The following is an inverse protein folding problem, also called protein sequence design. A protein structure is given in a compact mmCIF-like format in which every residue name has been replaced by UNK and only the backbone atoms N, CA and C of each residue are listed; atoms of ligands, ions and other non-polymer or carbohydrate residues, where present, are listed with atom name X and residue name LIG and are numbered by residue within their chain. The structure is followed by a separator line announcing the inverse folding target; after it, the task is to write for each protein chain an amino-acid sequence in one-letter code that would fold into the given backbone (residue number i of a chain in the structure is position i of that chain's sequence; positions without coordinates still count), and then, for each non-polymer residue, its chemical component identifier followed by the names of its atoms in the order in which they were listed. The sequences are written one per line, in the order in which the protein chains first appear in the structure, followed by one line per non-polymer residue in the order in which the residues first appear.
data_IF_965765085487
#
_entry.id   IF_965765085487
#
_cell.length_a   1.000
_cell.length_b   1.000
_cell.length_c   1.000
_cell.angle_alpha   90.00
_cell.angle_beta   90.00
_cell.angle_gamma   90.00
#
_symmetry.space_group_name_H-M   'P 1'
#
loop_
_entity.id
_entity.type
_entity.pdbx_description
1 polymer ?
#
# COMPACT_ATOMS: atom_id res chain seq x y z
N UNK A 1 86.67 28.08 -8.23
CA UNK A 1 87.04 28.08 -9.96
C UNK A 1 86.44 26.17 -9.94
N UNK A 2 85.99 25.68 -10.40
CA UNK A 2 84.79 24.86 -10.96
C UNK A 2 85.36 23.27 -10.13
N UNK A 3 83.75 22.61 -9.53
CA UNK A 3 83.30 21.71 -8.92
C UNK A 3 83.35 20.72 -10.21
N UNK A 4 83.33 19.88 -10.15
CA UNK A 4 82.49 18.94 -11.03
C UNK A 4 83.08 17.33 -11.01
N UNK A 5 82.30 16.41 -10.26
CA UNK A 5 82.44 15.30 -9.79
C UNK A 5 81.02 14.57 -10.59
N UNK A 6 80.45 13.52 -11.57
CA UNK A 6 80.13 12.73 -12.12
C UNK A 6 79.32 11.58 -10.77
N UNK A 7 78.30 11.65 -10.39
CA UNK A 7 77.63 9.95 -10.42
C UNK A 7 76.30 9.72 -10.20
N UNK A 8 75.64 9.79 -11.29
CA UNK A 8 74.81 8.51 -11.96
C UNK A 8 73.37 7.97 -10.94
N UNK A 9 72.30 8.36 -11.63
CA UNK A 9 71.23 7.18 -11.36
C UNK A 9 70.48 6.79 -9.85
N UNK A 10 69.26 7.23 -9.97
CA UNK A 10 68.20 6.52 -9.21
C UNK A 10 66.72 7.62 -8.55
N UNK A 11 65.67 7.17 -9.63
CA UNK A 11 64.34 7.33 -9.24
C UNK A 11 63.66 8.92 -9.41
N UNK A 12 62.68 8.78 -10.19
CA UNK A 12 61.61 9.73 -10.37
C UNK A 12 60.46 9.32 -9.24
N UNK A 13 59.34 9.81 -8.82
CA UNK A 13 58.29 9.61 -8.43
C UNK A 13 57.76 10.13 -6.94
N UNK A 14 56.63 11.72 -7.13
CA UNK A 14 55.41 11.74 -6.74
C UNK A 14 55.72 11.89 -5.18
N UNK A 15 55.78 12.95 -5.18
CA UNK A 15 54.75 13.81 -4.04
C UNK A 15 53.45 13.63 -3.93
N UNK A 16 53.04 12.63 -2.83
CA UNK A 16 51.78 12.97 -1.94
C UNK A 16 51.29 13.00 -0.55
N UNK A 17 50.70 14.27 -0.85
CA UNK A 17 50.71 14.49 0.70
C UNK A 17 49.24 13.93 1.52
N UNK A 18 49.00 13.74 2.58
CA UNK A 18 48.14 13.63 3.37
C UNK A 18 46.57 14.30 3.19
N UNK A 19 45.76 14.05 2.45
CA UNK A 19 44.85 14.08 2.96
C UNK A 19 44.01 13.66 3.87
N UNK A 20 43.33 14.04 4.98
CA UNK A 20 42.47 13.47 6.22
C UNK A 20 41.06 13.15 5.59
N UNK A 21 40.85 11.80 5.83
CA UNK A 21 39.29 11.52 5.49
C UNK A 21 38.63 12.07 6.26
N UNK A 22 37.80 12.98 5.98
CA UNK A 22 36.70 13.81 6.51
C UNK A 22 35.80 13.10 5.67
N UNK A 23 35.25 11.63 6.68
CA UNK A 23 34.27 11.30 6.75
C UNK A 23 33.17 12.33 6.86
N UNK A 24 32.35 12.35 5.57
CA UNK A 24 30.95 13.14 5.73
C UNK A 24 29.84 12.66 6.41
N UNK A 25 29.56 13.45 7.40
CA UNK A 25 28.15 12.48 8.50
C UNK A 25 27.26 12.25 7.32
N UNK A 26 26.34 10.75 7.20
CA UNK A 26 25.41 10.63 6.89
C UNK A 26 24.28 11.80 6.75
N UNK A 27 23.95 12.36 5.29
CA UNK A 27 22.85 13.23 5.33
C UNK A 27 21.72 12.71 5.00
N UNK A 28 21.05 12.24 5.83
CA UNK A 28 19.13 12.15 5.73
C UNK A 28 19.26 10.46 5.42
N UNK A 29 18.97 9.63 6.59
CA UNK A 29 17.63 9.07 6.72
C UNK A 29 16.88 9.34 6.81
N UNK A 30 15.74 10.43 5.60
CA UNK A 30 14.47 11.48 6.24
C UNK A 30 13.53 10.38 6.61
N UNK A 31 13.06 10.57 7.62
CA UNK A 31 12.15 10.03 8.66
C UNK A 31 11.19 9.03 7.99
N UNK A 32 11.29 7.46 7.86
CA UNK A 32 9.92 6.39 7.96
C UNK A 32 9.48 6.94 8.94
N UNK A 33 8.18 7.74 8.57
CA UNK A 33 7.23 8.16 9.32
C UNK A 33 6.40 6.99 9.99
N UNK A 34 7.21 6.57 10.84
CA UNK A 34 6.49 5.12 11.61
C UNK A 34 4.88 5.30 11.81
N UNK A 35 4.25 4.17 11.17
CA UNK A 35 2.52 4.12 11.53
C UNK A 35 2.35 4.09 13.12
N UNK A 36 2.08 4.64 13.80
CA UNK A 36 2.20 4.71 15.69
C UNK A 36 1.79 3.29 15.97
N UNK A 37 2.21 3.04 16.95
CA UNK A 37 1.69 1.42 17.79
C UNK A 37 0.07 1.07 18.14
N UNK A 38 -0.51 2.71 18.23
CA UNK A 38 -1.72 3.13 18.79
C UNK A 38 -2.84 3.03 17.24
N UNK A 39 -2.26 3.20 16.63
CA UNK A 39 -3.25 3.44 14.96
C UNK A 39 -3.21 2.16 14.39
N UNK A 40 -1.74 0.81 15.13
CA UNK A 40 -1.88 -0.62 13.82
C UNK A 40 -2.84 -1.01 15.50
N UNK A 41 -2.79 -1.12 16.55
CA UNK A 41 -3.89 -2.00 17.55
C UNK A 41 -4.83 -1.46 17.43
N UNK A 42 -5.63 -0.03 17.17
CA UNK A 42 -6.71 0.08 16.83
C UNK A 42 -7.46 -0.62 15.39
N UNK A 43 -6.10 -0.68 14.14
CA UNK A 43 -6.70 -1.38 12.87
C UNK A 43 -7.13 -2.50 13.15
N UNK A 44 -6.22 -3.74 14.23
CA UNK A 44 -6.10 -4.80 14.45
C UNK A 44 -8.06 -4.92 15.10
N UNK A 45 -7.87 -4.28 16.01
CA UNK A 45 -9.38 -3.94 16.45
C UNK A 45 -10.82 -3.67 15.30
N UNK A 46 -10.52 -3.22 14.43
CA UNK A 46 -11.47 -2.35 13.59
C UNK A 46 -11.46 -4.61 12.45
N UNK A 47 -10.42 -4.83 11.95
CA UNK A 47 -10.27 -6.06 11.81
C UNK A 47 -10.80 -7.12 12.31
N UNK A 48 -11.11 -7.43 13.54
CA UNK A 48 -11.83 -8.41 14.46
C UNK A 48 -12.98 -7.74 14.19
N UNK A 49 -13.52 -6.91 14.51
CA UNK A 49 -15.07 -6.56 14.22
C UNK A 49 -15.61 -6.48 12.85
N UNK A 50 -14.54 -6.33 11.77
CA UNK A 50 -15.49 -6.58 10.65
C UNK A 50 -15.66 -8.18 10.35
N UNK A 51 -14.70 -8.73 10.54
CA UNK A 51 -14.34 -9.76 10.24
C UNK A 51 -15.31 -10.88 10.83
N UNK A 52 -15.89 -10.60 12.22
CA UNK A 52 -17.11 -11.17 12.79
C UNK A 52 -18.12 -11.11 12.09
N UNK A 53 -18.37 -9.53 11.66
CA UNK A 53 -19.44 -9.23 10.26
C UNK A 53 -19.80 -9.88 9.36
N UNK A 54 -18.64 -10.19 8.77
CA UNK A 54 -18.31 -10.43 6.83
C UNK A 54 -18.48 -12.06 7.53
N UNK A 55 -17.59 -12.72 8.10
CA UNK A 55 -17.60 -14.26 8.07
C UNK A 55 -19.51 -14.70 7.73
N UNK A 56 -19.96 -14.27 8.64
CA UNK A 56 -21.70 -14.89 8.12
C UNK A 56 -22.44 -14.70 7.17
N UNK A 57 -21.74 -14.31 6.12
CA UNK A 57 -22.04 -13.99 4.70
C UNK A 57 -22.65 -15.40 4.25
N UNK A 58 -24.41 -15.75 3.68
CA UNK A 58 -24.34 -16.73 3.25
C UNK A 58 -23.85 -17.14 2.30
N UNK A 59 -23.33 -18.67 2.05
CA UNK A 59 -22.61 -19.20 1.22
C UNK A 59 -21.03 -19.06 1.42
N UNK A 60 -20.79 -17.84 0.90
CA UNK A 60 -19.21 -18.03 0.62
C UNK A 60 -18.86 -16.64 1.48
N UNK A 61 -18.78 -16.90 3.02
CA UNK A 61 -18.51 -15.71 3.84
C UNK A 61 -16.75 -15.39 3.62
N UNK A 62 -16.65 -13.89 4.08
CA UNK A 62 -15.18 -13.59 3.86
C UNK A 62 -14.87 -13.59 5.52
N UNK A 63 -13.47 -13.63 5.65
CA UNK A 63 -12.79 -12.93 7.13
C UNK A 63 -11.43 -12.23 6.55
N UNK A 64 -11.27 -11.59 7.53
CA UNK A 64 -10.16 -10.11 7.58
C UNK A 64 -9.39 -10.61 8.44
N UNK A 65 -8.26 -11.88 7.74
CA UNK A 65 -6.58 -12.62 8.69
C UNK A 65 -5.89 -11.57 8.73
N UNK A 66 -5.28 -10.60 8.63
CA UNK A 66 -4.24 -9.45 8.58
C UNK A 66 -4.60 -8.02 8.84
N UNK A 67 -4.19 -7.48 9.71
CA UNK A 67 -4.01 -5.99 10.32
C UNK A 67 -2.73 -5.81 10.40
N UNK A 68 -1.57 -5.40 9.18
CA UNK A 68 -0.21 -4.69 9.53
C UNK A 68 0.23 -3.30 9.11
N UNK A 69 1.38 -2.85 9.48
CA UNK A 69 2.00 -1.58 8.83
C UNK A 69 2.64 -2.02 7.88
N UNK A 70 1.89 -0.93 6.64
CA UNK A 70 2.44 -1.18 4.86
C UNK A 70 3.82 -0.54 5.16
N UNK A 71 4.28 0.05 6.07
CA UNK A 71 6.04 0.76 6.49
C UNK A 71 7.29 -0.54 6.08
N UNK A 72 5.98 -1.70 5.24
CA UNK A 72 7.24 -3.14 4.99
C UNK A 72 7.50 -2.41 3.72
N UNK A 73 7.20 -1.72 2.63
CA UNK A 73 7.32 -0.94 1.69
C UNK A 73 7.61 0.58 2.36
N UNK A 74 8.16 1.31 0.74
CA UNK A 74 8.20 2.59 1.20
C UNK A 74 7.20 3.51 0.29
N UNK A 75 6.50 2.92 -0.69
CA UNK A 75 5.54 3.86 -1.23
C UNK A 75 4.32 2.49 -2.21
N UNK A 76 3.51 3.25 -2.92
CA UNK A 76 2.49 3.05 -3.75
C UNK A 76 3.06 3.31 -5.15
N UNK A 77 3.43 3.09 -6.41
CA UNK A 77 3.53 3.57 -7.69
C UNK A 77 2.42 2.90 -8.24
N UNK A 78 0.88 3.58 -8.55
CA UNK A 78 -0.23 3.25 -8.63
C UNK A 78 -0.15 3.93 -10.54
N UNK A 79 -0.12 3.42 -11.42
CA UNK A 79 -0.79 3.62 -12.62
C UNK A 79 -2.01 4.72 -13.02
N UNK A 80 -2.10 5.59 -13.19
CA UNK A 80 -3.69 6.56 -13.36
C UNK A 80 -4.45 5.29 -13.86
N UNK A 81 -6.32 5.54 -14.46
CA UNK A 81 -7.00 4.87 -15.09
C UNK A 81 -6.72 4.68 -16.81
N UNK A 82 -6.43 6.01 -16.72
CA UNK A 82 -5.99 6.46 -18.26
C UNK A 82 -4.81 5.55 -18.91
N UNK A 83 -3.42 5.40 -18.10
CA UNK A 83 -2.24 4.34 -17.98
C UNK A 83 -1.39 5.78 -18.35
N UNK A 84 -1.53 6.82 -18.61
CA UNK A 84 -0.46 7.93 -19.00
C UNK A 84 -0.03 8.23 -17.72
N UNK A 85 -0.33 8.59 -16.65
CA UNK A 85 0.55 9.15 -15.63
C UNK A 85 1.05 7.96 -14.37
N UNK A 86 1.76 8.45 -13.37
CA UNK A 86 2.35 7.82 -12.04
C UNK A 86 2.21 8.38 -10.91
N UNK A 87 1.26 8.14 -10.01
CA UNK A 87 1.12 8.41 -8.44
C UNK A 87 1.64 7.04 -7.72
N UNK A 88 2.81 8.36 -6.61
CA UNK A 88 3.14 7.71 -5.70
C UNK A 88 2.55 8.26 -4.56
N UNK A 89 2.51 7.24 -3.57
CA UNK A 89 1.66 7.24 -2.60
C UNK A 89 2.54 6.74 -1.04
N UNK A 90 3.08 7.59 -0.53
CA UNK A 90 3.91 6.69 0.67
C UNK A 90 3.16 5.86 1.77
N UNK A 91 4.14 5.11 2.16
CA UNK A 91 3.63 3.71 2.26
C UNK A 91 3.61 3.40 4.10
N UNK A 92 4.34 5.07 4.71
CA UNK A 92 5.25 4.60 5.92
C UNK A 92 3.90 5.03 7.09
N UNK A 93 3.16 5.70 7.21
CA UNK A 93 1.79 5.56 7.81
C UNK A 93 0.28 5.39 7.04
N UNK A 94 0.65 4.26 6.97
CA UNK A 94 -0.57 2.62 6.85
C UNK A 94 -0.56 1.67 7.09
N UNK A 95 -1.89 1.46 6.95
CA UNK A 95 -2.58 -0.05 7.11
C UNK A 95 -2.86 -0.83 6.21
N UNK A 96 -2.10 -2.09 6.12
CA UNK A 96 -2.60 -3.19 5.47
C UNK A 96 -3.35 -4.42 5.97
N UNK A 97 -4.16 -4.40 5.18
CA UNK A 97 -4.96 -5.86 5.42
C UNK A 97 -5.93 -6.90 4.32
N UNK A 98 -5.34 -7.78 4.55
CA UNK A 98 -5.89 -9.17 3.76
C UNK A 98 -7.14 -9.64 3.86
N UNK A 99 -7.91 -9.83 3.11
CA UNK A 99 -9.69 -10.22 2.61
C UNK A 99 -9.05 -12.02 2.18
N UNK A 100 -10.02 -12.52 2.92
CA UNK A 100 -10.03 -13.75 2.42
C UNK A 100 -11.33 -14.50 2.05
N UNK A 101 -11.65 -15.46 1.74
CA UNK A 101 -12.63 -16.42 1.97
C UNK A 101 -12.64 -17.05 3.06
N UNK A 102 -13.72 -17.21 3.82
CA UNK A 102 -13.40 -18.47 5.25
C UNK A 102 -12.80 -19.30 5.09
N UNK A 103 -11.84 -19.82 6.02
CA UNK A 103 -10.90 -20.95 6.20
C UNK A 103 -10.18 -21.33 4.34
N UNK A 104 -9.38 -20.15 4.53
CA UNK A 104 -8.65 -20.02 2.86
C UNK A 104 -7.23 -19.00 3.51
N UNK A 105 -6.01 -19.17 2.86
CA UNK A 105 -5.19 -18.81 3.31
C UNK A 105 -4.79 -17.17 2.34
N UNK A 106 -4.48 -16.25 3.06
CA UNK A 106 -4.04 -15.05 2.19
C UNK A 106 -2.66 -14.50 1.36
N UNK A 107 -2.46 -13.75 0.86
CA UNK A 107 -3.64 -13.06 0.12
C UNK A 107 -3.87 -14.02 -1.45
N UNK A 108 -3.02 -14.89 -1.21
CA UNK A 108 -3.34 -15.88 -2.94
C UNK A 108 -4.41 -17.44 -2.30
N UNK A 109 -5.80 -17.25 -2.17
CA UNK A 109 -6.82 -18.17 -2.16
C UNK A 109 -6.43 -18.92 -3.68
N UNK A 110 -6.82 -20.30 -3.43
CA UNK A 110 -7.10 -21.19 -4.28
C UNK A 110 -8.04 -21.14 -5.37
N UNK A 111 -7.33 -21.48 -6.01
CA UNK A 111 -8.40 -20.97 -7.68
C UNK A 111 -9.48 -21.13 -7.66
N UNK A 112 -10.18 -21.98 -6.72
CA UNK A 112 -11.58 -22.45 -6.78
C UNK A 112 -12.08 -21.87 -5.52
N UNK A 113 -11.64 -20.90 -4.89
CA UNK A 113 -12.13 -20.37 -3.81
C UNK A 113 -12.37 -18.81 -4.15
N UNK A 114 -11.27 -18.70 -4.37
CA UNK A 114 -11.10 -17.13 -5.26
C UNK A 114 -11.92 -16.35 -6.02
N UNK A 115 -12.17 -14.86 -5.45
CA UNK A 115 -13.64 -14.36 -6.11
C UNK A 115 -12.97 -13.18 -7.04
N UNK A 116 -14.60 -13.01 -8.06
CA UNK A 116 -13.76 -11.90 -9.13
C UNK A 116 -13.45 -10.52 -8.13
N UNK A 117 -12.96 -9.78 -8.26
CA UNK A 117 -12.17 -8.05 -8.05
C UNK A 117 -13.32 -7.69 -8.11
N UNK A 118 -14.47 -7.95 -9.26
CA UNK A 118 -15.74 -6.90 -9.77
C UNK A 118 -17.30 -7.34 -8.66
N UNK A 119 -16.71 -8.04 -7.75
CA UNK A 119 -17.59 -8.93 -6.85
C UNK A 119 -18.13 -7.60 -5.88
N UNK A 120 -19.14 -7.20 -5.44
CA UNK A 120 -19.52 -6.28 -4.42
C UNK A 120 -18.67 -6.36 -2.88
N UNK A 121 -18.91 -8.06 -2.53
CA UNK A 121 -19.06 -8.21 -1.24
C UNK A 121 -17.29 -7.56 -0.42
N UNK A 122 -16.57 -8.02 -1.55
CA UNK A 122 -14.77 -7.98 -0.94
C UNK A 122 -14.55 -6.37 -1.61
N UNK A 123 -15.46 -5.62 -2.20
CA UNK A 123 -15.00 -4.45 -2.62
C UNK A 123 -15.79 -3.36 -1.06
N UNK A 124 -17.18 -3.80 -0.79
CA UNK A 124 -17.78 -3.26 0.17
C UNK A 124 -16.95 -3.43 1.79
N UNK A 125 -16.33 -4.66 1.77
CA UNK A 125 -15.71 -4.96 2.57
C UNK A 125 -14.26 -3.84 3.14
N UNK A 126 -13.34 -3.83 1.59
CA UNK A 126 -12.50 -3.05 1.65
C UNK A 126 -12.77 -1.64 1.99
N UNK A 127 -13.60 -1.16 1.47
CA UNK A 127 -14.35 0.39 1.57
C UNK A 127 -13.97 0.86 3.10
N UNK A 128 -15.24 -0.20 3.77
CA UNK A 128 -15.29 -0.05 5.01
C UNK A 128 -14.26 -0.58 6.10
N UNK A 129 -13.25 -1.33 5.71
CA UNK A 129 -12.21 -1.19 6.62
C UNK A 129 -11.52 -0.32 6.32
N UNK A 130 -11.34 0.82 5.38
CA UNK A 130 -10.45 1.83 4.76
C UNK A 130 -10.87 3.36 5.91
N UNK A 131 -12.52 3.23 5.64
CA UNK A 131 -13.08 4.33 6.31
C UNK A 131 -13.38 4.24 7.34
N UNK A 132 -13.62 3.28 8.19
CA UNK A 132 -13.15 2.89 9.93
C UNK A 132 -11.68 3.14 10.04
N UNK A 133 -10.63 2.97 9.38
CA UNK A 133 -9.54 3.04 10.25
C UNK A 133 -9.02 4.70 9.70
N UNK A 134 -9.85 5.29 8.77
CA UNK A 134 -9.31 6.83 8.61
C UNK A 134 -10.50 7.81 9.89
N UNK A 135 -11.40 6.79 9.79
CA UNK A 135 -12.39 7.58 11.14
C UNK A 135 -11.53 7.52 12.68
N UNK A 136 -10.98 6.25 12.72
CA UNK A 136 -10.42 6.08 13.98
C UNK A 136 -8.87 5.95 14.65
N UNK A 137 -8.13 6.25 13.48
CA UNK A 137 -6.66 5.88 13.56
C UNK A 137 -5.90 7.10 12.95
N UNK A 138 -4.63 7.50 12.85
CA UNK A 138 -4.04 8.57 12.17
C UNK A 138 -3.33 8.02 10.52
N UNK A 139 -3.68 6.62 10.27
CA UNK A 139 -3.16 6.48 9.33
C UNK A 139 -3.63 7.06 8.04
N UNK A 140 -2.27 7.44 6.90
CA UNK A 140 -2.91 7.90 5.50
C UNK A 140 -3.24 7.50 4.25
N UNK A 141 -2.80 5.95 4.40
CA UNK A 141 -3.27 5.26 3.32
C UNK A 141 -3.56 3.69 4.13
N UNK A 142 -4.56 3.50 3.05
CA UNK A 142 -5.19 2.01 3.66
C UNK A 142 -5.14 0.66 2.33
N UNK A 143 -4.60 0.05 2.35
CA UNK A 143 -4.47 -1.20 1.32
C UNK A 143 -4.91 -2.54 1.62
N UNK A 144 -5.76 -2.86 0.63
CA UNK A 144 -6.54 -3.98 0.91
C UNK A 144 -6.31 -5.19 0.23
N UNK A 145 -5.62 -6.09 0.10
CA UNK A 145 -5.38 -7.12 -0.69
C UNK A 145 -7.15 -8.06 -0.68
N UNK A 146 -7.34 -8.03 -2.08
CA UNK A 146 -8.95 -8.85 -2.61
C UNK A 146 -8.32 -10.60 -2.51
N UNK A 147 -9.42 -11.03 -1.85
CA UNK A 147 -10.03 -12.36 -2.39
C UNK A 147 -9.89 -12.96 -4.18
N UNK A 148 -8.47 -12.59 -4.90
CA UNK A 148 -8.41 -12.98 -5.96
C UNK A 148 -7.48 -14.09 -6.20
N UNK A 149 -7.60 -14.61 -7.44
CA UNK A 149 -6.69 -16.13 -8.12
C UNK A 149 -5.20 -15.00 -8.13
N UNK A 150 -5.00 -13.92 -8.67
CA UNK A 150 -3.85 -12.78 -8.32
C UNK A 150 -3.59 -12.18 -7.51
N UNK A 151 -2.33 -11.31 -6.83
CA UNK A 151 -2.82 -10.19 -6.76
C UNK A 151 -3.38 -8.81 -7.20
N UNK A 152 -4.46 -8.49 -6.08
CA UNK A 152 -5.22 -7.39 -6.58
C UNK A 152 -5.53 -6.62 -4.99
N UNK A 153 -4.77 -5.29 -4.76
CA UNK A 153 -5.32 -4.94 -4.14
C UNK A 153 -6.20 -3.26 -4.05
N UNK A 154 -7.12 -3.19 -3.16
CA UNK A 154 -7.57 -2.03 -2.81
C UNK A 154 -6.83 -0.90 -2.47
N UNK A 155 -5.84 0.18 -2.93
CA UNK A 155 -5.79 0.69 -2.08
C UNK A 155 -5.92 2.68 -2.29
N UNK A 156 -6.09 3.25 -1.32
CA UNK A 156 -6.86 4.46 -1.12
C UNK A 156 -5.82 5.13 0.11
N UNK A 157 -6.04 6.52 -0.32
CA UNK A 157 -4.91 7.53 0.25
C UNK A 157 -6.73 8.30 0.73
N UNK A 158 -6.49 8.66 2.51
CA UNK A 158 -7.33 9.43 3.45
C UNK A 158 -7.88 10.90 2.58
N UNK A 159 -6.92 11.35 2.61
CA UNK A 159 -6.80 12.93 1.95
C UNK A 159 -7.89 13.04 0.58
N UNK A 160 -7.56 12.07 -0.37
CA UNK A 160 -8.39 11.50 -1.45
C UNK A 160 -9.80 11.35 -1.42
N UNK A 161 -10.09 10.60 -0.63
CA UNK A 161 -11.08 10.02 -0.02
C UNK A 161 -12.50 10.75 0.63
N UNK A 162 -11.78 11.27 1.13
CA UNK A 162 -12.21 12.78 1.94
C UNK A 162 -12.60 13.69 1.23
N UNK A 163 -12.52 14.13 -0.19
CA UNK A 163 -12.35 14.79 -0.79
C UNK A 163 -14.27 14.68 -1.72
N UNK A 164 -13.83 13.12 -1.97
CA UNK A 164 -15.15 12.33 -2.38
C UNK A 164 -16.55 12.06 -1.53
N UNK A 165 -16.24 11.94 0.00
CA UNK A 165 -17.02 11.79 0.67
C UNK A 165 -17.00 11.73 2.37
N UNK A 166 -18.31 12.58 3.06
CA UNK A 166 -18.34 12.74 4.63
C UNK A 166 -18.15 10.67 4.73
N UNK A 167 -16.87 10.41 5.51
CA UNK A 167 -16.54 9.30 6.15
C UNK A 167 -17.76 9.00 7.24
N UNK A 168 -18.07 9.71 8.37
CA UNK A 168 -19.36 8.82 9.03
C UNK A 168 -20.37 9.08 8.47
N UNK A 169 -20.93 9.65 7.59
CA UNK A 169 -22.01 8.98 6.66
C UNK A 169 -22.06 8.14 5.86
N UNK A 170 -21.09 7.90 5.54
CA UNK A 170 -20.55 6.58 4.68
C UNK A 170 -20.16 5.40 5.26
N UNK A 171 -20.06 5.49 6.65
CA UNK A 171 -19.23 4.16 7.37
C UNK A 171 -21.36 3.73 8.46
N UNK A 172 -21.63 5.07 8.29
CA UNK A 172 -23.33 4.72 9.47
C UNK A 172 -24.15 3.99 7.78
N UNK A 173 -24.01 4.94 6.60
CA UNK A 173 -24.69 3.97 5.16
C UNK A 173 -24.27 2.99 5.41
N UNK A 174 -23.00 2.28 5.84
CA UNK A 174 -22.36 0.76 5.35
C UNK A 174 -22.67 -0.09 6.50
N UNK A 175 -23.14 -0.08 7.99
CA UNK A 175 -23.04 -0.36 8.93
C UNK A 175 -24.30 -1.27 9.19
N UNK A 176 -24.96 -1.53 8.16
CA UNK A 176 -26.17 -2.78 7.74
C UNK A 176 -25.85 -3.83 7.41
N UNK A 177 -26.51 -4.76 7.71
CA UNK A 177 -25.93 -5.97 7.97
C UNK A 177 -25.46 -6.49 6.46
N UNK A 178 -23.89 -7.06 6.39
CA UNK A 178 -23.51 -7.38 4.69
C UNK A 178 -24.20 -8.99 4.12
N UNK A 179 -25.12 -8.95 4.97
CA UNK A 179 -26.05 -10.01 4.32
C UNK A 179 -27.03 -9.67 3.37
N UNK A 180 -27.73 -8.30 3.42
CA UNK A 180 -28.51 -7.91 3.40
C UNK A 180 -27.92 -6.58 1.82
N UNK A 181 -29.08 -7.13 0.87
CA UNK A 181 -28.64 -6.41 -0.64
C UNK A 181 -28.43 -4.80 0.13
N UNK A 182 -27.75 -4.11 -0.63
CA UNK A 182 -27.43 -2.77 -0.86
C UNK A 182 -28.63 -2.12 -1.48
N UNK A 183 -29.02 -0.90 -1.20
CA UNK A 183 -29.83 -0.21 -2.39
C UNK A 183 -29.05 0.54 -3.08
N UNK A 184 -29.99 0.06 -4.33
CA UNK A 184 -29.21 0.58 -5.77
C UNK A 184 -28.24 1.76 -5.75
N UNK A 185 -28.65 2.70 -4.66
CA UNK A 185 -27.86 3.79 -4.79
C UNK A 185 -26.32 3.43 -3.93
N UNK A 186 -26.51 2.95 -2.67
CA UNK A 186 -25.53 2.66 -2.09
C UNK A 186 -24.63 1.51 -2.47
N UNK A 187 -24.87 0.74 -3.59
CA UNK A 187 -23.89 0.04 -4.35
C UNK A 187 -23.21 1.02 -5.31
N UNK A 188 -23.83 1.99 -6.03
CA UNK A 188 -23.50 2.45 -7.07
C UNK A 188 -22.58 3.66 -5.96
N UNK A 189 -22.52 4.00 -5.49
CA UNK A 189 -21.62 4.59 -4.49
C UNK A 189 -20.00 3.63 -4.23
N UNK A 190 -20.64 2.42 -3.75
CA UNK A 190 -19.50 1.41 -3.40
C UNK A 190 -18.28 1.11 -5.14
N UNK A 191 -19.50 1.36 -5.72
CA UNK A 191 -18.45 0.98 -7.28
C UNK A 191 -17.94 2.18 -7.63
N UNK A 192 -18.56 3.62 -7.16
CA UNK A 192 -17.88 4.30 -8.04
C UNK A 192 -16.29 4.99 -7.15
N UNK A 193 -16.46 4.23 -5.84
CA UNK A 193 -15.38 4.53 -4.69
C UNK A 193 -14.93 3.65 -5.05
N UNK A 194 -14.68 2.47 -5.14
CA UNK A 194 -13.68 1.47 -5.02
C UNK A 194 -13.04 0.79 -6.38
N UNK A 195 -14.03 0.83 -7.39
CA UNK A 195 -13.51 0.80 -8.62
C UNK A 195 -12.06 1.13 -9.40
N UNK A 196 -12.02 2.53 -9.15
CA UNK A 196 -10.46 3.29 -9.52
C UNK A 196 -9.70 3.20 -8.95
N UNK A 197 -9.38 2.05 -7.36
CA UNK A 197 -8.86 2.00 -6.43
C UNK A 197 -8.52 0.49 -6.25
N UNK A 198 -8.89 0.06 -7.23
CA UNK A 198 -8.66 -1.51 -7.52
C UNK A 198 -7.44 -2.03 -8.60
N UNK A 199 -6.01 -1.87 -7.56
CA UNK A 199 -4.78 -2.52 -8.58
C UNK A 199 -4.46 -3.70 -8.77
N UNK A 200 -4.25 -4.56 -9.66
CA UNK A 200 -3.21 -5.77 -9.75
C UNK A 200 -1.99 -5.13 -9.85
N UNK A 201 -1.03 -6.23 -8.77
CA UNK A 201 0.27 -5.95 -8.70
C UNK A 201 0.80 -6.26 -9.81
N UNK A 202 1.93 -5.38 -10.01
CA UNK A 202 3.04 -5.70 -11.07
C UNK A 202 4.10 -6.15 -10.47
N UNK A 203 4.39 -5.77 -8.88
CA UNK A 203 5.66 -6.52 -8.25
C UNK A 203 6.18 -5.33 -7.11
N UNK A 204 6.83 -5.70 -6.77
CA UNK A 204 7.82 -4.99 -6.06
C UNK A 204 9.49 -4.09 -7.23
N UNK A 205 8.90 -2.93 -6.85
CA UNK A 205 10.28 -2.26 -7.71
C UNK A 205 10.98 -1.37 -6.69
N UNK A 206 12.67 -2.00 -6.90
CA UNK A 206 14.10 -1.47 -6.28
C UNK A 206 13.67 0.80 -6.22
N UNK A 207 14.00 1.13 -5.08
CA UNK A 207 13.96 2.26 -5.16
C UNK A 207 15.79 2.90 -4.59
N UNK A 208 15.37 4.56 -4.74
CA UNK A 208 16.74 4.98 -4.38
C UNK A 208 17.25 4.83 -3.57
N UNK A 209 16.28 5.22 -2.14
CA UNK A 209 16.53 5.02 -1.16
C UNK A 209 16.65 3.02 -0.53
N UNK A 210 17.36 2.21 -1.48
CA UNK A 210 17.36 0.61 -1.12
C UNK A 210 16.14 0.04 -0.54
N UNK A 211 15.12 0.69 -0.45
CA UNK A 211 13.24 0.01 -0.07
C UNK A 211 13.13 -0.52 -0.91
N UNK A 212 11.95 -1.18 -1.15
CA UNK A 212 10.99 -1.45 -2.65
C UNK A 212 9.51 -0.54 -2.21
N UNK A 213 9.03 -0.12 -3.22
CA UNK A 213 7.87 0.60 -3.76
C UNK A 213 7.07 -0.79 -4.82
N UNK A 214 5.51 -0.84 -3.83
CA UNK A 214 4.69 -1.87 -4.44
C UNK A 214 3.99 -0.98 -5.80
N UNK A 215 4.40 -2.03 -6.94
CA UNK A 215 3.94 -1.13 -8.31
C UNK A 215 2.93 -1.99 -8.43
N UNK A 216 1.55 -1.12 -8.86
CA UNK A 216 0.15 -1.47 -9.34
C UNK A 216 -0.42 -0.93 -10.71
N UNK A 217 -1.15 -1.59 -11.48
CA UNK A 217 -1.56 -1.39 -13.00
C UNK A 217 -3.60 -1.27 -12.44
N UNK A 218 -3.95 -0.31 -13.00
CA UNK A 218 -5.79 -0.35 -12.57
C UNK A 218 -6.43 -1.56 -12.98
N UNK A 219 -7.27 -2.39 -12.36
CA UNK A 219 -7.80 -3.73 -12.82
C UNK A 219 -8.95 -2.81 -14.07
N UNK A 220 -9.44 -1.81 -13.74
CA UNK A 220 -10.45 -0.83 -14.96
C UNK A 220 -9.79 0.21 -15.48
N UNK A 221 -9.17 0.08 -16.34
CA UNK A 221 -8.25 1.18 -17.03
C UNK A 221 -9.33 1.94 -17.99
N UNK A 222 -9.72 3.39 -17.96
CA UNK A 222 -10.52 4.21 -18.95
C UNK A 222 -9.56 4.23 -20.29
N UNK A 223 -9.18 3.45 -21.20
CA UNK A 223 -8.37 3.28 -22.05
C UNK A 223 -9.41 3.31 -22.69
N UNK A 224 -9.89 4.36 -24.01
CA UNK A 224 -10.87 4.21 -24.87
C UNK A 224 -10.31 3.80 -26.43
N UNK A 225 -10.79 2.92 -26.33
CA UNK A 225 -10.80 1.82 -27.54
C UNK A 225 -11.69 1.80 -28.23
#
# INVERSE_FOLDING_TARGET
MNVGRLLVIGALGAIVTVCAAAALPAHAALTASALEPRSLARAQTIRAQLDARYRILPGRGLAVTEATSTGVVESFTLLTPDLLETRFLPADNGIYYAICPVRTTCPYPARRLARPAAELAPRRLALELALRTFLETSASVVAVSLPTQRFIAFVVEREELAREVDFRALTRALSGNPARTLSASLQGIVDRLTRPRVFLSMGLEPTQSGRDSWAGIPRWPSVET
#
